data_IF_615817112520
#
_entry.id   IF_615817112520
#
_cell.length_a   1.000
_cell.length_b   1.000
_cell.length_c   1.000
_cell.angle_alpha   90.00
_cell.angle_beta   90.00
_cell.angle_gamma   90.00
#
_symmetry.space_group_name_H-M   'P 1'
#
loop_
_entity.id
_entity.type
_entity.pdbx_description
1 polymer ?
#
# COMPACT_ATOMS: atom_id res chain seq x y z
N UNK A 1 38.20 49.29 5.86
CA UNK A 1 38.35 48.08 7.11
C UNK A 1 37.09 47.36 6.70
N UNK A 2 37.36 46.47 6.44
CA UNK A 2 36.50 45.04 5.99
C UNK A 2 36.28 44.41 7.24
N UNK A 3 34.90 44.11 7.65
CA UNK A 3 34.72 43.17 8.59
C UNK A 3 33.93 41.99 7.84
N UNK A 4 34.29 40.88 7.48
CA UNK A 4 33.83 39.58 7.30
C UNK A 4 32.39 38.96 7.90
N UNK A 5 31.37 39.03 7.35
CA UNK A 5 30.73 38.09 8.26
C UNK A 5 30.23 36.57 7.51
N UNK A 6 30.98 35.47 7.74
CA UNK A 6 30.88 34.40 7.40
C UNK A 6 29.47 33.87 8.67
N UNK A 7 28.65 33.33 7.35
CA UNK A 7 27.57 32.38 7.33
C UNK A 7 27.99 31.21 8.09
N UNK A 8 27.12 30.85 9.05
CA UNK A 8 26.74 30.05 10.32
C UNK A 8 26.06 29.05 9.13
N UNK A 9 26.41 27.99 8.66
CA UNK A 9 25.35 26.74 7.76
C UNK A 9 25.03 25.48 9.38
N UNK A 10 23.59 25.66 9.45
CA UNK A 10 23.04 25.42 10.57
C UNK A 10 23.31 24.05 10.22
N UNK A 11 23.71 23.49 11.68
CA UNK A 11 23.73 22.08 11.61
C UNK A 11 22.34 21.29 11.60
N UNK A 12 21.62 20.40 11.06
CA UNK A 12 20.83 19.81 11.38
C UNK A 12 20.51 19.12 12.26
N UNK A 13 19.61 18.85 13.38
CA UNK A 13 20.07 18.11 14.32
C UNK A 13 19.75 16.48 14.08
N UNK A 14 20.27 15.78 14.71
CA UNK A 14 20.79 14.70 14.22
C UNK A 14 19.25 13.62 14.92
N UNK A 15 19.04 13.14 13.96
CA UNK A 15 17.54 12.32 14.50
C UNK A 15 17.84 11.52 16.18
N UNK A 16 16.57 11.61 16.75
CA UNK A 16 17.17 10.56 18.19
C UNK A 16 17.24 8.79 17.63
N UNK A 17 18.32 8.51 18.25
CA UNK A 17 18.38 7.06 18.39
C UNK A 17 17.78 6.45 19.10
N UNK A 18 16.85 5.32 18.61
CA UNK A 18 16.44 4.05 19.06
C UNK A 18 15.86 4.57 20.30
N UNK A 19 14.79 4.93 20.43
CA UNK A 19 14.01 4.21 21.61
C UNK A 19 13.47 3.05 21.92
N UNK A 20 14.02 2.12 22.16
CA UNK A 20 13.71 0.58 22.80
C UNK A 20 12.28 0.60 22.94
N UNK A 21 11.20 0.39 21.81
CA UNK A 21 9.91 0.10 21.77
C UNK A 21 9.68 -0.92 22.79
N UNK A 22 8.95 -0.98 23.82
CA UNK A 22 8.60 -1.77 25.01
C UNK A 22 7.40 -3.03 24.09
N UNK A 23 7.74 -4.07 24.10
CA UNK A 23 6.91 -4.83 23.69
C UNK A 23 5.55 -4.81 23.64
N UNK A 24 4.72 -4.73 22.59
CA UNK A 24 3.64 -4.29 22.02
C UNK A 24 2.76 -5.22 22.97
N UNK A 25 1.49 -5.15 23.97
CA UNK A 25 0.63 -6.01 24.23
C UNK A 25 -0.14 -7.16 23.18
N UNK A 26 -0.07 -8.19 23.45
CA UNK A 26 -1.29 -8.67 22.08
C UNK A 26 -2.86 -8.01 22.41
N UNK A 27 -3.14 -7.51 23.19
CA UNK A 27 -4.46 -7.16 23.20
C UNK A 27 -5.53 -8.66 23.61
N UNK A 28 -6.59 -8.06 23.54
CA UNK A 28 -7.41 -9.89 24.19
C UNK A 28 -8.00 -10.34 22.77
N UNK A 29 -7.66 -11.88 22.30
CA UNK A 29 -8.08 -12.27 21.11
C UNK A 29 -9.42 -11.75 20.84
N UNK A 30 -10.30 -11.69 21.71
CA UNK A 30 -11.98 -11.66 21.27
C UNK A 30 -12.24 -10.47 20.84
N UNK A 31 -11.39 -9.49 20.80
CA UNK A 31 -11.98 -7.96 20.24
C UNK A 31 -11.00 -7.66 18.81
N UNK A 32 -10.14 -8.78 18.41
CA UNK A 32 -9.48 -8.38 17.36
C UNK A 32 -10.29 -8.59 16.01
N UNK A 33 -11.29 -9.13 15.97
CA UNK A 33 -12.73 -9.29 14.84
C UNK A 33 -13.03 -7.99 14.69
N UNK A 34 -13.52 -7.75 15.91
CA UNK A 34 -14.05 -5.53 16.04
C UNK A 34 -13.19 -4.89 14.88
N UNK A 35 -11.61 -5.27 15.72
CA UNK A 35 -10.42 -3.88 15.47
C UNK A 35 -9.75 -3.96 14.34
N UNK A 36 -9.75 -5.55 14.22
CA UNK A 36 -8.64 -5.25 12.74
C UNK A 36 -9.43 -6.62 11.25
N UNK A 37 -10.92 -6.96 11.62
CA UNK A 37 -11.62 -7.65 10.80
C UNK A 37 -11.58 -6.66 9.30
N UNK A 38 -12.35 -5.53 9.81
CA UNK A 38 -12.07 -4.37 8.29
C UNK A 38 -10.70 -4.57 7.56
N UNK A 39 -10.16 -4.00 8.00
CA UNK A 39 -8.66 -3.96 7.34
C UNK A 39 -8.02 -5.74 6.68
N UNK A 40 -8.61 -6.67 7.93
CA UNK A 40 -7.92 -7.79 7.12
C UNK A 40 -8.59 -7.81 5.57
N UNK A 41 -9.90 -8.05 6.00
CA UNK A 41 -10.49 -7.97 4.64
C UNK A 41 -10.35 -7.31 3.73
N UNK A 42 -10.20 -6.35 3.66
CA UNK A 42 -10.13 -5.38 2.51
C UNK A 42 -8.62 -5.38 1.52
N UNK A 43 -7.64 -5.76 2.52
CA UNK A 43 -6.44 -6.37 1.65
C UNK A 43 -6.93 -7.94 1.01
N UNK A 44 -7.35 -8.80 2.22
CA UNK A 44 -7.50 -10.02 0.86
C UNK A 44 -8.67 -9.61 0.21
N UNK A 45 -9.58 -9.27 -0.01
CA UNK A 45 -10.19 -8.48 -1.08
C UNK A 45 -9.86 -8.26 -2.14
N UNK A 46 -8.83 -7.12 -1.88
CA UNK A 46 -7.98 -6.51 -2.94
C UNK A 46 -6.54 -7.92 -3.53
N UNK A 47 -6.98 -8.84 -3.39
CA UNK A 47 -5.81 -9.88 -3.65
C UNK A 47 -6.34 -10.76 -4.46
N UNK A 48 -7.95 -11.17 -3.62
CA UNK A 48 -8.50 -12.61 -4.05
C UNK A 48 -9.16 -11.89 -5.43
N UNK A 49 -10.03 -11.15 -4.68
CA UNK A 49 -11.02 -10.23 -6.16
C UNK A 49 -12.46 -11.27 -5.67
N UNK A 50 -12.23 -11.71 -4.65
CA UNK A 50 -14.09 -12.65 -4.45
C UNK A 50 -13.95 -12.53 -3.12
N UNK A 51 -15.02 -11.87 -2.93
CA UNK A 51 -15.93 -11.67 -1.36
C UNK A 51 -15.72 -12.81 -0.68
N UNK A 52 -16.21 -14.27 -0.85
CA UNK A 52 -16.36 -15.91 0.32
C UNK A 52 -14.57 -15.55 -0.07
N UNK A 53 -13.90 -16.20 -0.55
CA UNK A 53 -12.78 -16.29 -0.51
C UNK A 53 -11.86 -15.52 0.56
N UNK A 54 -12.48 -14.27 0.37
CA UNK A 54 -11.81 -13.02 1.27
C UNK A 54 -11.99 -13.35 2.62
N UNK A 55 -13.33 -13.30 3.04
CA UNK A 55 -14.13 -13.92 4.02
C UNK A 55 -13.69 -15.16 4.80
N UNK A 56 -13.22 -16.24 4.16
CA UNK A 56 -12.21 -16.89 4.56
C UNK A 56 -11.29 -17.48 5.19
N UNK A 57 -10.60 -16.18 3.99
CA UNK A 57 -8.97 -16.66 4.20
C UNK A 57 -8.34 -15.48 5.63
N UNK A 58 -9.57 -14.42 6.30
CA UNK A 58 -9.88 -13.94 7.16
C UNK A 58 -10.11 -14.53 8.28
N UNK A 59 -10.92 -15.17 8.28
CA UNK A 59 -11.57 -16.11 9.25
C UNK A 59 -10.49 -17.36 9.89
N UNK A 60 -9.68 -17.69 8.44
CA UNK A 60 -8.66 -18.57 8.83
C UNK A 60 -7.26 -18.05 9.29
N UNK A 61 -7.52 -16.45 9.18
CA UNK A 61 -6.36 -15.44 9.98
C UNK A 61 -6.35 -15.61 10.68
N UNK A 62 -7.63 -15.20 11.42
CA UNK A 62 -7.97 -14.89 13.20
C UNK A 62 -7.90 -16.44 13.94
N UNK A 63 -8.31 -17.56 13.07
CA UNK A 63 -8.15 -19.03 14.27
C UNK A 63 -6.49 -19.49 13.62
N UNK A 64 -5.79 -19.10 13.02
CA UNK A 64 -4.12 -19.07 13.04
C UNK A 64 -3.53 -18.38 14.29
N UNK A 65 -3.77 -17.24 14.45
CA UNK A 65 -3.34 -15.91 15.29
C UNK A 65 -3.93 -16.79 16.81
N UNK A 66 -4.70 -16.69 16.82
CA UNK A 66 -5.27 -17.38 18.16
C UNK A 66 -4.32 -18.77 18.79
N UNK A 67 -4.32 -19.55 17.80
CA UNK A 67 -3.18 -20.77 17.60
C UNK A 67 -2.02 -20.56 17.82
N UNK A 68 -1.33 -19.57 17.29
CA UNK A 68 0.41 -18.77 17.34
C UNK A 68 -0.01 -18.19 18.57
N UNK A 69 -0.90 -16.89 19.04
CA UNK A 69 -0.43 -16.20 20.02
C UNK A 69 0.29 -16.02 21.12
N UNK A 70 1.14 -17.05 21.18
CA UNK A 70 2.07 -17.43 22.45
C UNK A 70 4.01 -17.27 21.69
N UNK A 71 3.32 -17.12 20.62
CA UNK A 71 4.80 -16.87 19.69
C UNK A 71 4.83 -15.48 19.10
N UNK A 72 3.62 -14.13 19.65
CA UNK A 72 4.10 -13.06 19.31
C UNK A 72 4.87 -12.77 20.23
N UNK A 73 5.89 -11.63 19.59
CA UNK A 73 7.34 -11.20 20.32
C UNK A 73 6.55 -9.62 21.13
N UNK A 74 6.23 -8.83 20.04
CA UNK A 74 5.77 -7.66 20.23
C UNK A 74 6.58 -6.44 19.68
N UNK A 75 7.42 -7.47 18.43
CA UNK A 75 8.13 -6.76 17.78
C UNK A 75 7.29 -5.76 16.78
N UNK A 76 5.70 -5.72 16.46
CA UNK A 76 5.21 -5.02 15.56
C UNK A 76 4.01 -4.89 16.10
N UNK A 77 2.84 -4.36 15.49
CA UNK A 77 1.12 -4.12 16.18
C UNK A 77 0.68 -4.90 15.51
N UNK A 78 0.27 -6.17 16.46
CA UNK A 78 -0.65 -7.00 16.28
C UNK A 78 -1.38 -6.67 15.23
N UNK A 79 -2.49 -5.77 13.92
CA UNK A 79 -2.33 -5.63 12.88
C UNK A 79 -1.47 -5.99 11.57
N UNK A 80 -0.41 -5.55 12.04
CA UNK A 80 0.86 -5.82 11.23
C UNK A 80 1.23 -7.25 11.41
N UNK A 81 1.36 -8.16 12.44
CA UNK A 81 1.42 -8.98 12.72
C UNK A 81 -0.02 -10.32 12.08
N UNK A 82 -0.98 -9.57 11.98
CA UNK A 82 -2.20 -10.60 11.50
C UNK A 82 -2.26 -10.56 10.21
N UNK A 83 -1.68 -9.36 9.29
CA UNK A 83 -1.45 -9.44 8.14
C UNK A 83 -0.38 -10.38 7.60
N UNK A 84 0.43 -10.25 8.59
CA UNK A 84 1.71 -11.21 8.32
C UNK A 84 1.05 -12.75 8.16
N UNK A 85 0.46 -12.75 8.51
CA UNK A 85 -0.38 -13.94 9.02
C UNK A 85 -1.57 -14.73 7.45
N UNK A 86 -1.70 -13.38 7.36
CA UNK A 86 -2.80 -13.30 6.12
C UNK A 86 -2.43 -13.63 4.61
N UNK A 87 -1.40 -12.53 4.73
CA UNK A 87 -0.11 -12.87 3.52
C UNK A 87 0.17 -14.52 3.22
N UNK A 88 0.81 -14.99 4.24
CA UNK A 88 0.47 -16.47 3.97
C UNK A 88 -0.25 -17.28 3.18
N UNK A 89 -1.44 -17.36 3.70
CA UNK A 89 -2.56 -17.61 3.62
C UNK A 89 -2.88 -17.25 2.18
N UNK A 90 -3.09 -15.96 1.97
CA UNK A 90 -2.82 -15.74 0.57
C UNK A 90 -2.51 -16.22 -0.59
N UNK A 91 -0.91 -16.45 -0.33
CA UNK A 91 -0.23 -17.40 -0.72
C UNK A 91 -0.39 -19.36 -0.56
N UNK A 92 -0.75 -19.58 0.20
CA UNK A 92 -1.08 -20.72 0.14
C UNK A 92 -2.84 -20.87 -0.89
N UNK A 93 -3.49 -19.91 -0.77
CA UNK A 93 -4.71 -19.93 -1.50
C UNK A 93 -4.42 -19.88 -3.04
N UNK A 94 -3.31 -19.23 -3.77
CA UNK A 94 -3.07 -19.19 -4.86
C UNK A 94 -2.02 -20.43 -5.61
N UNK A 95 -1.35 -21.28 -4.65
CA UNK A 95 -1.01 -22.13 -5.08
C UNK A 95 -1.47 -23.62 -5.11
N UNK A 96 -2.87 -23.45 -4.71
CA UNK A 96 -3.83 -24.19 -4.25
C UNK A 96 -4.87 -24.52 -5.36
N UNK A 97 -4.99 -23.28 -6.46
CA UNK A 97 -6.23 -22.61 -7.06
C UNK A 97 -4.95 -23.06 -8.58
N UNK A 98 -3.67 -23.10 -8.45
CA UNK A 98 -2.96 -22.91 -10.13
C UNK A 98 -2.55 -22.09 -10.60
N UNK A 99 -2.76 -20.83 -9.62
CA UNK A 99 -2.27 -19.52 -10.17
C UNK A 99 -1.27 -19.23 -9.77
N UNK A 100 -0.15 -18.63 -10.76
CA UNK A 100 0.95 -18.54 -10.08
C UNK A 100 0.48 -17.13 -9.70
N UNK A 101 0.82 -16.69 -8.57
CA UNK A 101 1.24 -15.21 -7.99
C UNK A 101 2.61 -15.17 -8.55
N UNK A 102 2.38 -13.86 -9.10
CA UNK A 102 4.22 -13.28 -9.50
C UNK A 102 4.14 -12.70 -7.46
N UNK A 103 4.46 -14.14 -6.86
CA UNK A 103 5.35 -14.00 -5.59
C UNK A 103 6.48 -12.87 -5.63
N UNK A 104 6.23 -11.85 -5.81
CA UNK A 104 7.26 -10.70 -4.80
C UNK A 104 8.67 -11.62 -5.09
N UNK A 105 9.26 -11.10 -6.79
CA UNK A 105 10.57 -11.19 -7.20
C UNK A 105 11.46 -9.98 -6.62
N UNK A 106 12.56 -10.11 -6.14
CA UNK A 106 12.89 -9.33 -5.68
C UNK A 106 13.77 -8.17 -6.60
N UNK A 107 12.73 -7.84 -7.69
CA UNK A 107 12.94 -6.64 -8.70
C UNK A 107 11.80 -6.13 -9.17
N UNK A 108 10.92 -5.60 -8.55
CA UNK A 108 9.61 -4.96 -9.09
C UNK A 108 9.81 -3.84 -9.77
N UNK A 109 10.66 -3.76 -11.04
CA UNK A 109 11.03 -3.01 -12.33
C UNK A 109 9.83 -2.98 -12.82
N UNK A 110 9.52 -1.94 -13.00
CA UNK A 110 8.26 -1.29 -13.86
C UNK A 110 8.44 -0.82 -14.77
N UNK A 111 9.15 -1.30 -16.19
CA UNK A 111 9.61 -0.59 -17.38
C UNK A 111 8.59 0.04 -18.24
N UNK A 112 7.19 -0.43 -17.79
CA UNK A 112 6.27 0.83 -18.78
C UNK A 112 6.09 2.35 -17.65
N UNK A 113 6.01 2.26 -16.05
CA UNK A 113 6.18 3.37 -15.34
C UNK A 113 7.82 4.06 -15.14
N UNK A 114 8.28 3.18 -15.52
CA UNK A 114 10.03 3.37 -15.34
C UNK A 114 10.49 4.66 -16.80
N UNK A 115 9.34 3.87 -18.20
CA UNK A 115 9.64 4.96 -19.23
C UNK A 115 9.35 5.91 -19.29
N UNK A 116 8.13 6.64 -18.16
CA UNK A 116 7.71 7.63 -17.66
C UNK A 116 8.57 9.06 -17.17
N UNK A 117 9.74 8.48 -16.71
CA UNK A 117 10.65 9.50 -15.86
C UNK A 117 11.85 9.27 -16.65
N UNK A 118 12.77 10.08 -16.22
CA UNK A 118 13.94 10.68 -16.57
C UNK A 118 14.93 9.96 -15.40
N UNK A 119 16.26 9.43 -15.80
CA UNK A 119 16.92 9.15 -14.42
C UNK A 119 17.15 9.91 -13.10
N UNK A 120 17.04 11.36 -13.55
CA UNK A 120 16.45 12.08 -12.04
C UNK A 120 15.06 11.85 -11.64
N UNK A 121 14.48 11.18 -11.79
CA UNK A 121 12.50 11.30 -11.57
C UNK A 121 12.13 11.85 -12.02
N UNK A 122 11.95 12.62 -12.68
CA UNK A 122 11.59 13.69 -13.76
C UNK A 122 10.36 12.94 -14.45
N UNK A 123 9.16 13.96 -14.64
CA UNK A 123 8.30 12.86 -15.61
C UNK A 123 9.13 13.38 -17.23
N UNK A 124 9.11 12.27 -18.29
CA UNK A 124 9.33 12.78 -19.29
C UNK A 124 8.27 13.56 -20.38
N UNK A 125 7.06 13.02 -19.80
CA UNK A 125 6.03 14.01 -20.48
C UNK A 125 4.71 13.91 -19.13
N UNK A 126 5.34 15.33 -18.91
CA UNK A 126 4.52 15.60 -17.44
C UNK A 126 2.73 15.55 -17.62
N UNK A 127 2.19 14.36 -16.80
CA UNK A 127 0.26 13.90 -17.04
C UNK A 127 -0.07 15.43 -17.10
N UNK A 128 -1.40 15.54 -17.66
CA UNK A 128 -2.45 16.84 -18.02
C UNK A 128 -2.76 16.99 -16.55
N UNK A 129 -3.44 18.08 -16.42
CA UNK A 129 -3.82 19.07 -14.98
C UNK A 129 -5.24 18.06 -15.30
N UNK A 130 -5.89 17.68 -14.51
CA UNK A 130 -7.77 17.46 -14.58
C UNK A 130 -8.26 18.43 -13.96
N UNK A 131 -9.03 19.15 -14.73
CA UNK A 131 -9.88 20.37 -14.73
C UNK A 131 -11.10 20.01 -13.94
N UNK A 132 -11.19 19.26 -12.81
CA UNK A 132 -11.99 18.91 -12.08
C UNK A 132 -12.38 19.34 -10.93
N UNK A 133 -13.91 19.67 -10.23
CA UNK A 133 -14.01 19.48 -8.69
C UNK A 133 -14.07 18.73 -7.94
N UNK A 134 -12.58 17.86 -7.10
CA UNK A 134 -12.59 16.57 -6.52
C UNK A 134 -13.74 16.42 -5.68
N UNK A 135 -14.10 17.47 -5.16
CA UNK A 135 -15.89 16.83 -4.59
C UNK A 135 -16.81 16.55 -5.34
N UNK A 136 -16.84 16.71 -6.66
CA UNK A 136 -18.59 16.62 -7.62
C UNK A 136 -17.54 15.23 -7.64
N UNK A 137 -16.46 14.68 -8.13
CA UNK A 137 -16.25 13.17 -8.41
C UNK A 137 -16.71 12.73 -7.19
N UNK A 138 -16.14 12.50 -6.34
CA UNK A 138 -16.47 12.07 -4.85
C UNK A 138 -17.77 11.75 -4.78
N UNK A 139 -19.10 12.21 -5.12
CA UNK A 139 -20.32 12.08 -5.17
C UNK A 139 -20.61 11.20 -5.94
N UNK A 140 -19.79 10.59 -7.45
CA UNK A 140 -20.29 9.85 -8.39
C UNK A 140 -19.75 8.55 -8.00
N UNK A 141 -21.03 7.52 -7.75
CA UNK A 141 -20.81 6.16 -7.27
C UNK A 141 -19.64 5.74 -8.64
N UNK A 142 -19.71 5.51 -9.49
CA UNK A 142 -19.31 5.39 -11.39
C UNK A 142 -17.61 5.37 -11.22
N UNK A 143 -17.81 6.59 -10.42
CA UNK A 143 -15.98 6.73 -10.25
C UNK A 143 -15.44 5.75 -8.82
N UNK A 144 -16.36 5.67 -7.84
CA UNK A 144 -15.39 4.63 -6.91
C UNK A 144 -15.43 3.34 -7.85
N UNK A 145 -16.17 3.03 -8.35
CA UNK A 145 -16.55 1.72 -9.33
C UNK A 145 -14.92 1.69 -10.56
N UNK A 146 -14.97 2.98 -10.81
CA UNK A 146 -13.51 2.78 -11.53
C UNK A 146 -12.50 2.66 -11.13
N UNK A 147 -12.06 3.80 -10.14
CA UNK A 147 -10.85 3.72 -8.96
C UNK A 147 -10.77 2.62 -8.61
N UNK A 148 -12.18 1.38 -7.96
CA UNK A 148 -11.58 -0.08 -7.36
C UNK A 148 -11.02 -0.79 -8.54
N UNK A 149 -11.06 -0.59 -9.70
CA UNK A 149 -10.56 -1.64 -10.56
C UNK A 149 -9.38 -0.69 -10.82
N UNK A 150 -9.08 0.39 -10.90
CA UNK A 150 -7.60 0.37 -10.67
C UNK A 150 -6.97 0.43 -9.83
N UNK A 151 -7.32 0.16 -8.77
CA UNK A 151 -6.51 -0.32 -7.45
C UNK A 151 -6.17 -1.64 -7.83
N UNK A 152 -6.81 -2.09 -7.90
CA UNK A 152 -7.30 -4.03 -8.32
C UNK A 152 -6.22 -4.45 -9.72
N UNK A 153 -6.15 -3.32 -10.02
CA UNK A 153 -5.16 -3.83 -11.66
C UNK A 153 -3.43 -3.59 -10.86
N UNK A 154 -3.46 -2.84 -10.02
CA UNK A 154 -1.73 -2.95 -9.51
C UNK A 154 -1.16 -3.52 -9.30
N UNK A 155 -0.18 -4.12 -9.69
CA UNK A 155 0.79 -5.11 -9.32
C UNK A 155 0.85 -5.79 -8.09
N UNK A 156 1.41 -6.95 -8.05
CA UNK A 156 1.14 -7.45 -6.52
C UNK A 156 2.25 -6.42 -5.12
N UNK A 157 3.43 -6.48 -5.30
CA UNK A 157 4.02 -5.55 -4.41
C UNK A 157 3.48 -4.07 -4.31
N UNK A 158 3.17 -3.50 -5.04
CA UNK A 158 2.83 -1.87 -5.70
C UNK A 158 1.48 -2.04 -5.10
N UNK A 159 0.59 -2.87 -5.52
CA UNK A 159 -0.77 -2.71 -4.82
C UNK A 159 -0.80 -3.63 -3.18
N UNK A 160 0.07 -3.95 -2.97
CA UNK A 160 0.03 -4.50 -1.54
C UNK A 160 0.25 -3.00 -0.23
N UNK A 161 1.70 -2.41 -1.18
CA UNK A 161 2.23 -1.70 -0.52
C UNK A 161 1.07 -0.28 -0.35
N UNK A 162 0.64 -0.19 -1.85
CA UNK A 162 -0.49 1.11 -1.77
C UNK A 162 -2.11 0.41 -0.64
N UNK A 163 -2.47 -0.20 -0.89
CA UNK A 163 -3.80 -0.84 -0.04
C UNK A 163 -2.83 -0.80 1.79
N UNK A 164 -1.89 -1.39 2.29
CA UNK A 164 -1.87 -0.81 3.33
C UNK A 164 -1.23 0.40 4.20
N UNK A 165 -0.36 1.02 2.78
CA UNK A 165 0.09 2.40 3.01
C UNK A 165 -1.28 3.83 3.00
N UNK A 166 -2.01 3.60 1.97
CA UNK A 166 -2.76 4.44 1.55
C UNK A 166 -4.55 3.65 2.12
N UNK A 167 -4.87 2.58 1.22
CA UNK A 167 -6.14 2.34 1.76
C UNK A 167 -6.15 2.35 3.67
N UNK A 168 -5.32 1.51 4.11
CA UNK A 168 -5.91 0.97 5.58
C UNK A 168 -4.32 1.99 6.43
N UNK A 169 -4.11 3.57 6.39
CA UNK A 169 -3.25 3.96 6.64
C UNK A 169 -2.36 3.53 7.62
N UNK A 170 -1.54 2.35 7.02
CA UNK A 170 -0.74 1.82 7.93
C UNK A 170 0.74 2.75 7.76
N UNK A 171 1.60 2.62 9.28
CA UNK A 171 2.44 3.73 9.08
C UNK A 171 3.94 2.82 8.44
N UNK A 172 4.52 3.78 7.59
CA UNK A 172 5.83 3.03 6.65
C UNK A 172 6.56 2.12 7.79
N UNK A 173 6.88 2.13 8.70
CA UNK A 173 7.64 0.68 8.83
C UNK A 173 6.79 -0.55 9.59
N UNK A 174 5.88 -0.57 9.43
CA UNK A 174 4.89 -1.62 9.57
C UNK A 174 4.77 -1.51 8.67
N UNK A 175 4.43 -1.21 7.29
CA UNK A 175 4.33 -1.84 5.50
C UNK A 175 5.67 -2.45 5.45
N UNK A 176 6.50 -1.87 5.94
CA UNK A 176 8.33 -1.96 5.63
C UNK A 176 8.33 -3.98 6.12
N UNK A 177 7.71 -3.97 7.51
CA UNK A 177 8.01 -5.39 8.32
C UNK A 177 7.02 -6.79 7.33
N UNK A 178 6.06 -5.74 7.12
CA UNK A 178 4.50 -6.76 6.54
C UNK A 178 5.30 -7.51 5.08
N UNK A 179 5.91 -6.50 4.29
CA UNK A 179 5.90 -6.61 2.82
C UNK A 179 7.68 -7.14 2.70
N UNK A 180 8.11 -7.20 3.64
CA UNK A 180 9.78 -7.38 3.78
C UNK A 180 10.73 -6.51 2.63
N UNK A 181 10.47 -5.09 2.82
CA UNK A 181 10.98 -4.36 1.81
C UNK A 181 11.88 -3.27 3.05
N UNK A 182 12.86 -2.11 1.99
CA UNK A 182 12.79 -1.56 2.75
C UNK A 182 12.18 -0.14 2.59
N UNK A 183 12.52 1.30 3.15
CA UNK A 183 11.78 2.39 3.43
C UNK A 183 12.37 2.89 2.12
N UNK A 184 13.04 2.91 1.46
CA UNK A 184 13.66 3.08 0.06
C UNK A 184 12.39 2.65 -0.84
N UNK A 185 12.57 1.00 -0.95
CA UNK A 185 11.77 0.53 -1.91
C UNK A 185 10.42 0.74 -1.69
N UNK A 186 10.23 0.57 -0.73
CA UNK A 186 8.36 1.41 -0.36
C UNK A 186 7.86 2.39 -1.07
N UNK A 187 8.54 3.81 -1.17
CA UNK A 187 8.55 4.85 -1.63
C UNK A 187 8.22 4.78 -3.07
N UNK A 188 9.55 3.70 -3.73
CA UNK A 188 9.40 3.38 -5.25
C UNK A 188 8.39 2.73 -5.59
N UNK A 189 7.93 1.82 -4.73
CA UNK A 189 6.31 1.19 -5.11
C UNK A 189 5.59 1.76 -4.89
N UNK A 190 5.20 2.76 -3.82
CA UNK A 190 4.01 3.86 -3.89
C UNK A 190 4.09 4.98 -5.07
N UNK A 191 4.95 5.02 -5.51
CA UNK A 191 5.44 6.08 -6.39
C UNK A 191 4.95 5.44 -7.75
N UNK A 192 4.74 3.99 -8.17
CA UNK A 192 4.93 3.64 -9.42
C UNK A 192 3.31 3.25 -9.48
N UNK A 193 2.67 2.77 -8.05
CA UNK A 193 1.24 2.50 -7.99
C UNK A 193 1.04 3.61 -8.10
N UNK A 194 0.83 4.78 -8.05
CA UNK A 194 0.06 6.66 -7.90
C UNK A 194 -0.03 6.65 -9.64
N UNK A 195 1.91 6.24 -10.51
CA UNK A 195 1.51 6.95 -11.61
C UNK A 195 0.48 5.89 -12.13
N UNK A 196 0.92 4.43 -12.01
CA UNK A 196 -0.21 3.39 -12.84
C UNK A 196 -1.47 3.83 -12.49
N UNK A 197 -2.24 4.00 -11.10
CA UNK A 197 -3.97 4.61 -11.10
C UNK A 197 -3.97 5.92 -11.91
N UNK A 198 -3.33 6.64 -11.80
CA UNK A 198 -3.10 7.53 -12.81
C UNK A 198 -3.44 7.52 -13.73
N UNK A 199 -2.68 6.80 -14.71
CA UNK A 199 -3.15 6.34 -16.60
C UNK A 199 -3.75 5.56 -16.39
N UNK A 200 -4.67 4.98 -15.79
CA UNK A 200 -5.41 3.97 -15.38
C UNK A 200 -6.41 4.75 -15.70
N UNK A 201 -6.70 6.01 -14.65
CA UNK A 201 -7.90 7.08 -14.56
C UNK A 201 -7.90 7.67 -15.66
N UNK A 202 -7.01 8.11 -16.04
CA UNK A 202 -6.71 9.04 -17.42
C UNK A 202 -7.51 7.94 -18.76
N UNK A 203 -7.24 6.85 -19.10
CA UNK A 203 -7.92 6.28 -19.62
C UNK A 203 -9.40 5.49 -19.59
N UNK A 204 -9.89 5.27 -17.69
CA UNK A 204 -11.04 4.48 -17.78
C UNK A 204 -12.06 5.66 -17.47
N UNK A 205 -11.74 6.79 -16.81
CA UNK A 205 -12.83 7.96 -16.61
C UNK A 205 -12.81 9.29 -17.06
N UNK A 206 -11.46 10.05 -17.32
CA UNK A 206 -11.41 11.34 -17.46
C UNK A 206 -10.74 11.16 -19.19
N UNK A 207 -10.82 10.54 -19.81
CA UNK A 207 -10.28 10.01 -21.27
C UNK A 207 -12.19 10.16 -21.91
N UNK A 208 -12.87 9.29 -21.15
CA UNK A 208 -14.08 9.31 -21.78
C UNK A 208 -15.59 10.46 -21.66
N UNK A 209 -14.66 11.41 -20.74
CA UNK A 209 -15.69 12.99 -20.81
C UNK A 209 -15.78 13.08 -22.31
N UNK A 210 -16.79 13.25 -22.89
CA UNK A 210 -17.22 13.91 -24.25
C UNK A 210 -16.88 15.56 -23.52
N UNK A 211 -15.79 15.74 -24.49
CA UNK A 211 -15.85 17.28 -25.00
C UNK A 211 -17.09 17.98 -24.66
N UNK A 212 -17.15 18.08 -23.38
CA UNK A 212 -18.70 19.61 -23.46
C UNK A 212 -18.14 20.60 -24.51
N UNK A 213 -18.58 20.54 -26.03
CA UNK A 213 -18.46 21.25 -27.13
C UNK A 213 -18.88 23.06 -26.06
N UNK A 214 -18.15 24.00 -26.64
CA UNK A 214 -18.49 25.36 -25.90
C UNK A 214 -19.43 25.86 -27.19
#
# INVERSE_FOLDING_TARGET
>A
MEDRDKANVGRRPAAPSGQATRPRALGDPATWVDEHGDVLFRYALLRVRERASAEDLVQETFLAAVKSKNEFQGGSQVRTWLIGILRHKIGDYFRKNGREIQVDGPDDADPVVDSWFDRKGSWLKPPKTWEVNPAEIAERQEFWLVLQGCIDALPGRAGGAFSLRVVNDTEPDEVCKVLGITTTNLWVLLHRARARLRACLEEKWFGRQPKESA
#
